data_IF_335034690944
#
_entry.id   IF_335034690944
#
_cell.length_a   1.000
_cell.length_b   1.000
_cell.length_c   1.000
_cell.angle_alpha   90.00
_cell.angle_beta   90.00
_cell.angle_gamma   90.00
#
_symmetry.space_group_name_H-M   'P 1'
#
loop_
_entity.id
_entity.type
_entity.pdbx_description
1 polymer ?
#
# COMPACT_ATOMS: atom_id res chain seq x y z
N UNK A 1 -20.89 17.51 -23.86
CA UNK A 1 -19.69 16.63 -24.42
C UNK A 1 -18.96 16.44 -22.96
N UNK A 2 -18.52 14.77 -22.74
CA UNK A 2 -18.46 13.93 -22.30
C UNK A 2 -16.67 14.73 -21.75
N UNK A 3 -16.04 15.39 -21.02
CA UNK A 3 -14.77 15.52 -20.35
C UNK A 3 -14.08 14.51 -19.67
N UNK A 4 -14.27 13.60 -19.98
CA UNK A 4 -13.66 12.12 -19.84
C UNK A 4 -12.15 13.15 -18.89
N UNK A 5 -12.45 13.28 -17.73
CA UNK A 5 -11.54 14.43 -16.79
C UNK A 5 -10.49 12.85 -16.37
N UNK A 6 -9.16 12.66 -17.31
CA UNK A 6 -7.90 12.06 -16.84
C UNK A 6 -7.71 12.29 -15.52
N UNK A 7 -7.87 11.06 -14.36
CA UNK A 7 -6.76 10.95 -13.61
C UNK A 7 -5.81 11.19 -14.09
N UNK A 8 -4.59 11.50 -13.41
CA UNK A 8 -3.47 11.06 -13.46
C UNK A 8 -2.71 9.65 -13.91
N UNK A 9 -2.27 9.21 -14.58
CA UNK A 9 -1.72 7.86 -14.72
C UNK A 9 -0.31 7.90 -13.85
N UNK A 10 -0.65 6.71 -13.33
CA UNK A 10 1.55 6.74 -12.61
C UNK A 10 2.47 7.03 -13.45
N UNK A 11 3.81 8.23 -13.21
CA UNK A 11 4.99 7.71 -14.05
C UNK A 11 5.45 6.33 -13.91
N UNK A 12 5.53 6.17 -15.34
CA UNK A 12 6.36 4.39 -15.98
C UNK A 12 7.89 4.29 -16.12
N UNK A 13 8.56 3.92 -15.33
CA UNK A 13 9.58 3.91 -15.63
C UNK A 13 10.31 2.27 -16.25
N UNK A 14 10.75 2.14 -16.68
CA UNK A 14 11.55 0.82 -17.22
C UNK A 14 12.46 0.13 -16.23
N UNK A 15 12.80 -0.60 -15.35
CA UNK A 15 13.82 -1.36 -14.83
C UNK A 15 14.50 -2.25 -15.53
N UNK A 16 14.17 -2.99 -16.93
CA UNK A 16 14.35 -3.93 -17.69
C UNK A 16 16.07 -4.18 -17.39
N UNK A 17 16.55 -5.38 -17.34
CA UNK A 17 17.73 -5.96 -17.26
C UNK A 17 18.40 -5.17 -15.72
N UNK A 18 17.51 -4.76 -14.97
CA UNK A 18 17.96 -4.53 -13.56
C UNK A 18 18.50 -5.97 -12.97
N UNK A 19 19.59 -6.33 -12.33
CA UNK A 19 20.37 -7.76 -12.04
C UNK A 19 20.74 -7.45 -10.50
N UNK A 20 19.62 -7.67 -9.37
CA UNK A 20 20.27 -7.50 -8.18
C UNK A 20 21.00 -8.64 -7.44
N UNK A 21 22.27 -8.83 -6.84
CA UNK A 21 22.69 -10.28 -6.37
C UNK A 21 22.02 -9.83 -5.18
N UNK A 22 21.13 -11.25 -4.35
CA UNK A 22 20.56 -12.11 -3.45
C UNK A 22 22.15 -12.03 -2.45
N UNK A 23 22.14 -11.85 -1.21
CA UNK A 23 23.22 -11.74 -0.52
C UNK A 23 22.77 -12.54 0.07
N UNK A 24 21.99 -13.76 0.06
CA UNK A 24 21.92 -15.10 0.89
C UNK A 24 21.50 -15.27 2.30
N UNK A 25 21.13 -13.88 3.03
CA UNK A 25 20.67 -13.87 4.08
C UNK A 25 18.70 -13.75 4.25
N UNK A 26 18.26 -13.97 5.39
CA UNK A 26 17.15 -14.11 5.19
C UNK A 26 16.55 -12.43 4.90
N UNK A 27 15.21 -12.29 4.58
CA UNK A 27 14.70 -10.93 3.87
C UNK A 27 14.35 -10.22 5.44
N UNK A 28 13.98 -10.83 6.81
CA UNK A 28 13.96 -10.24 7.89
C UNK A 28 15.19 -10.02 8.08
N UNK A 29 16.23 -10.59 7.99
CA UNK A 29 17.79 -9.99 8.78
C UNK A 29 18.62 -8.98 8.19
N UNK A 30 18.41 -7.94 9.58
CA UNK A 30 19.09 -6.59 9.12
C UNK A 30 20.01 -6.50 8.06
N UNK A 31 20.93 -7.47 8.14
CA UNK A 31 22.03 -7.50 7.00
C UNK A 31 21.40 -7.77 5.40
N UNK A 32 20.25 -8.45 5.55
CA UNK A 32 19.81 -8.23 4.35
C UNK A 32 18.91 -6.76 3.72
N UNK A 33 18.58 -6.31 4.87
CA UNK A 33 17.69 -4.74 4.84
C UNK A 33 19.33 -3.73 4.45
N UNK A 34 20.23 -4.04 5.27
CA UNK A 34 21.47 -3.20 4.91
C UNK A 34 21.95 -3.10 3.56
N UNK A 35 21.86 -4.47 3.22
CA UNK A 35 22.48 -4.69 1.55
C UNK A 35 21.75 -4.35 0.77
N UNK A 36 20.85 -4.12 0.67
CA UNK A 36 19.20 -3.79 0.13
C UNK A 36 19.45 -2.25 -0.29
N UNK A 37 19.42 -1.62 1.34
CA UNK A 37 20.02 -0.29 1.47
C UNK A 37 21.08 0.33 -0.12
N UNK A 38 21.86 -0.23 0.65
CA UNK A 38 23.33 -0.36 -0.17
C UNK A 38 23.08 -0.56 -1.83
N UNK A 39 22.71 -1.49 -2.24
CA UNK A 39 22.27 -1.96 -3.60
C UNK A 39 21.43 -0.72 -4.14
N UNK A 40 20.59 -0.16 -3.03
CA UNK A 40 19.90 1.41 -4.19
C UNK A 40 20.95 1.93 -5.10
N UNK A 41 22.24 2.56 -4.84
CA UNK A 41 23.07 2.69 -6.12
C UNK A 41 23.26 2.08 -7.18
N UNK A 42 22.70 0.86 -7.21
CA UNK A 42 22.95 0.34 -8.21
C UNK A 42 21.36 0.04 -9.46
N UNK A 43 20.46 0.66 -8.77
CA UNK A 43 19.32 0.54 -9.83
C UNK A 43 19.46 1.53 -11.06
N UNK A 44 19.26 1.01 -11.62
CA UNK A 44 18.40 1.60 -13.39
C UNK A 44 18.83 3.47 -13.02
N UNK A 45 19.67 4.24 -13.47
CA UNK A 45 19.77 5.54 -12.76
C UNK A 45 18.30 6.47 -13.00
N UNK A 46 17.56 6.19 -14.29
CA UNK A 46 15.81 6.38 -14.52
C UNK A 46 14.80 6.35 -13.02
N UNK A 47 15.16 4.82 -12.76
CA UNK A 47 14.24 4.42 -11.29
C UNK A 47 14.97 4.92 -10.42
N UNK A 48 16.11 5.45 -10.03
CA UNK A 48 17.29 5.92 -8.95
C UNK A 48 16.33 7.55 -8.83
N UNK A 49 16.41 7.93 -9.82
CA UNK A 49 15.96 9.49 -9.84
C UNK A 49 14.35 9.75 -9.56
N UNK A 50 13.89 8.48 -10.15
CA UNK A 50 12.20 8.56 -9.88
C UNK A 50 11.68 8.14 -8.55
N UNK A 51 12.47 7.40 -7.98
CA UNK A 51 12.36 7.05 -6.49
C UNK A 51 12.77 8.53 -5.27
N UNK A 52 13.44 9.06 -6.17
CA UNK A 52 13.88 10.58 -5.52
C UNK A 52 13.01 11.27 -5.47
N UNK A 53 12.66 11.56 -6.61
CA UNK A 53 11.58 12.71 -7.47
C UNK A 53 9.83 12.22 -6.28
N UNK A 54 9.75 11.21 -5.88
CA UNK A 54 8.45 10.48 -5.00
C UNK A 54 9.17 10.88 -3.70
N UNK A 55 10.30 10.68 -3.21
CA UNK A 55 10.47 10.71 -1.57
C UNK A 55 10.41 12.35 -1.90
N UNK A 56 11.11 13.34 -2.10
CA UNK A 56 10.95 14.66 -2.39
C UNK A 56 9.59 15.44 -2.53
N UNK A 57 8.87 14.63 -3.55
CA UNK A 57 7.64 15.43 -4.03
C UNK A 57 6.86 14.14 -3.77
N UNK A 58 5.45 14.04 -3.76
CA UNK A 58 4.38 13.55 -4.29
C UNK A 58 4.22 13.52 -5.65
N UNK A 59 4.10 12.38 -6.58
CA UNK A 59 3.54 12.30 -7.78
C UNK A 59 2.61 12.38 -7.94
N UNK A 60 1.69 13.79 -9.06
CA UNK A 60 0.15 13.80 -9.20
C UNK A 60 -0.90 12.53 -8.70
N UNK A 61 -0.40 11.24 -9.47
CA UNK A 61 -0.80 10.29 -8.94
C UNK A 61 -1.02 9.29 -8.31
N UNK A 62 -0.52 10.03 -7.37
CA UNK A 62 -0.09 9.46 -5.80
C UNK A 62 1.05 8.01 -5.90
N UNK A 63 0.99 7.90 -7.24
CA UNK A 63 2.27 6.50 -7.30
C UNK A 63 3.48 7.09 -8.19
N UNK A 64 4.01 5.42 -8.53
CA UNK A 64 4.82 5.31 -9.59
C UNK A 64 4.81 3.87 -9.65
N UNK A 65 5.31 3.83 -10.88
CA UNK A 65 5.48 2.32 -11.58
C UNK A 65 6.72 2.12 -12.32
N UNK A 66 7.15 1.05 -11.38
CA UNK A 66 8.71 0.70 -11.93
C UNK A 66 8.35 -0.76 -13.06
N UNK A 67 8.35 -0.93 -14.57
CA UNK A 67 8.57 -2.33 -14.99
C UNK A 67 9.53 -2.81 -15.44
N UNK A 68 9.56 -4.43 -15.48
CA UNK A 68 10.30 -5.47 -15.93
C UNK A 68 11.91 -5.20 -14.46
N UNK A 69 11.14 -4.94 -12.92
CA UNK A 69 11.89 -5.77 -12.13
C UNK A 69 12.26 -7.08 -11.90
N UNK A 70 13.42 -7.62 -11.72
CA UNK A 70 13.42 -8.97 -11.30
C UNK A 70 12.63 -9.37 -10.25
N UNK A 71 11.97 -10.56 -10.66
CA UNK A 71 11.26 -11.29 -9.98
C UNK A 71 11.77 -13.20 -9.22
N UNK A 72 13.48 -13.37 -9.76
CA UNK A 72 13.72 -14.47 -9.78
C UNK A 72 13.19 -15.75 -10.74
N UNK A 73 13.34 -16.84 -9.98
CA UNK A 73 12.29 -18.07 -10.53
C UNK A 73 11.14 -18.43 -9.50
N UNK A 74 9.73 -18.26 -9.84
CA UNK A 74 9.01 -18.55 -9.52
C UNK A 74 8.24 -19.89 -9.19
N UNK A 75 8.19 -20.68 -7.77
CA UNK A 75 7.03 -21.88 -7.98
C UNK A 75 5.91 -21.73 -8.30
N UNK A 76 5.22 -22.72 -7.84
CA UNK A 76 3.42 -22.48 -7.31
C UNK A 76 3.39 -21.18 -6.92
N UNK A 77 2.48 -20.34 -6.87
CA UNK A 77 1.97 -19.83 -6.30
C UNK A 77 1.21 -20.36 -4.47
N UNK A 78 2.16 -19.69 -3.47
CA UNK A 78 1.56 -20.53 -2.39
C UNK A 78 0.13 -20.51 -2.10
N UNK A 79 -0.34 -21.79 -0.89
CA UNK A 79 -1.62 -21.91 -0.65
C UNK A 79 -2.01 -20.62 0.24
N UNK A 80 -1.62 -20.15 1.11
CA UNK A 80 -1.29 -19.34 1.90
C UNK A 80 -0.09 -18.16 1.72
N UNK A 81 -0.24 -17.01 2.63
CA UNK A 81 0.44 -15.51 2.20
C UNK A 81 2.16 -16.14 3.53
N UNK A 82 1.75 -17.21 4.56
CA UNK A 82 3.07 -17.55 5.47
C UNK A 82 3.35 -18.95 5.05
N UNK A 83 2.94 -19.85 3.83
CA UNK A 83 3.09 -20.97 3.67
C UNK A 83 4.77 -20.84 3.12
N UNK A 84 5.47 -21.64 3.69
CA UNK A 84 6.83 -21.68 2.69
C UNK A 84 6.89 -21.84 1.40
N UNK A 85 8.18 -21.40 0.65
CA UNK A 85 8.28 -20.93 -0.87
C UNK A 85 9.78 -21.64 -1.07
N UNK A 86 9.69 -22.23 -2.33
CA UNK A 86 11.40 -23.11 -2.37
C UNK A 86 11.83 -21.74 -3.53
N UNK A 87 11.31 -20.37 -3.72
CA UNK A 87 11.97 -19.72 -4.07
C UNK A 87 13.57 -18.85 -3.36
N UNK A 88 13.94 -18.32 -4.58
CA UNK A 88 15.13 -17.34 -4.20
C UNK A 88 14.56 -16.35 -3.39
N UNK A 89 16.00 -15.49 -3.17
CA UNK A 89 15.18 -14.33 -2.47
C UNK A 89 15.53 -12.81 -3.11
N UNK A 90 15.44 -13.10 -4.55
CA UNK A 90 15.70 -12.08 -5.67
C UNK A 90 14.24 -10.81 -5.67
N UNK A 91 13.34 -11.92 -5.52
CA UNK A 91 11.94 -10.81 -5.45
C UNK A 91 12.23 -9.76 -4.19
N UNK A 92 12.37 -10.28 -3.13
CA UNK A 92 12.78 -9.68 -1.80
C UNK A 92 13.33 -8.40 -1.59
N UNK A 93 14.99 -8.78 -2.70
CA UNK A 93 15.65 -7.58 -2.38
C UNK A 93 15.32 -6.70 -3.43
N UNK A 94 15.19 -7.15 -4.51
CA UNK A 94 14.33 -6.12 -5.94
C UNK A 94 13.28 -5.06 -4.65
N UNK A 95 12.31 -5.74 -3.97
CA UNK A 95 11.45 -4.77 -3.29
C UNK A 95 12.12 -4.33 -2.32
N UNK A 96 13.07 -4.46 -1.47
CA UNK A 96 13.65 -3.99 -0.43
C UNK A 96 14.33 -2.71 -0.71
N UNK A 97 15.24 -3.24 -2.01
CA UNK A 97 16.25 -2.15 -2.76
C UNK A 97 15.72 -0.97 -2.81
N UNK A 98 14.57 -0.83 -3.92
CA UNK A 98 13.34 0.07 -3.77
C UNK A 98 13.08 0.89 -2.33
N UNK A 99 12.04 -0.13 -1.70
CA UNK A 99 11.42 -0.03 -0.19
C UNK A 99 12.71 1.08 0.57
N UNK A 100 14.22 0.42 0.69
CA UNK A 100 15.62 1.83 0.98
C UNK A 100 16.14 2.61 0.44
N UNK A 101 15.62 2.81 -1.15
CA UNK A 101 15.77 4.05 -1.35
C UNK A 101 14.93 4.85 -0.80
N UNK A 102 13.20 4.93 -0.90
CA UNK A 102 12.53 5.67 -0.30
C UNK A 102 12.38 6.14 1.67
N UNK A 103 12.72 4.88 2.07
CA UNK A 103 13.31 5.19 3.81
C UNK A 103 13.34 3.90 4.34
N UNK A 104 12.75 3.20 5.66
CA UNK A 104 12.94 2.38 6.47
C UNK A 104 11.85 1.38 6.33
N UNK A 105 11.83 -0.16 5.49
CA UNK A 105 10.97 -1.09 5.68
C UNK A 105 10.94 -1.57 7.11
N UNK A 106 9.46 -1.57 7.36
CA UNK A 106 9.36 -1.56 8.72
C UNK A 106 7.76 -2.76 8.61
N UNK A 107 8.00 -3.83 9.63
CA UNK A 107 6.67 -4.86 9.43
C UNK A 107 5.81 -4.26 10.64
N UNK A 108 4.80 -4.80 10.55
CA UNK A 108 3.48 -4.59 11.89
C UNK A 108 3.58 -5.97 12.62
N UNK A 109 3.31 -6.47 13.39
CA UNK A 109 3.40 -7.51 14.11
C UNK A 109 1.98 -8.74 13.69
N UNK A 110 0.94 -7.65 13.65
CA UNK A 110 -0.43 -8.47 13.27
C UNK A 110 -0.83 -8.63 11.70
N UNK A 111 0.07 -8.18 10.98
CA UNK A 111 0.38 -8.41 9.41
C UNK A 111 1.64 -10.02 9.02
N UNK A 112 0.68 -10.79 8.80
CA UNK A 112 1.96 -11.84 8.45
C UNK A 112 2.81 -12.14 9.33
N UNK A 113 2.45 -12.03 10.73
CA UNK A 113 3.75 -12.09 11.77
C UNK A 113 4.94 -11.02 11.91
N UNK A 114 4.52 -9.68 10.82
CA UNK A 114 5.54 -9.01 11.49
C UNK A 114 6.66 -9.01 10.19
N UNK A 115 6.62 -9.71 8.96
CA UNK A 115 7.59 -9.52 7.92
C UNK A 115 7.74 -8.53 7.34
N UNK A 116 8.68 -7.93 6.92
CA UNK A 116 9.09 -7.27 6.35
C UNK A 116 8.81 -6.84 4.48
N UNK A 117 8.55 -8.09 4.46
CA UNK A 117 7.75 -8.95 2.80
C UNK A 117 7.01 -9.83 2.91
N UNK A 118 6.10 -9.52 2.30
CA UNK A 118 4.36 -9.57 2.97
C UNK A 118 4.11 -10.43 1.06
N UNK A 119 3.68 -12.10 1.34
CA UNK A 119 3.15 -12.26 0.03
C UNK A 119 1.48 -11.93 0.22
N UNK A 120 1.57 -11.65 -0.67
CA UNK A 120 0.20 -11.22 -1.22
C UNK A 120 -0.82 -12.15 -1.94
N UNK A 121 -1.17 -13.52 -1.66
CA UNK A 121 -2.25 -14.55 -2.90
C UNK A 121 -3.45 -14.59 -2.21
N UNK A 122 -4.42 -14.95 -3.07
CA UNK A 122 -6.07 -15.33 -2.93
C UNK A 122 -5.97 -16.56 -1.99
N UNK A 123 -6.86 -16.70 -1.12
CA UNK A 123 -7.39 -17.57 0.12
C UNK A 123 -8.64 -17.99 -0.18
N UNK A 124 -9.27 -19.52 0.28
CA UNK A 124 -10.49 -19.59 0.15
C UNK A 124 -11.55 -18.96 1.50
N UNK A 125 -10.46 -18.83 2.45
CA UNK A 125 -10.88 -18.73 3.79
C UNK A 125 -11.54 -16.84 3.33
N UNK A 126 -10.38 -15.89 3.16
CA UNK A 126 -10.43 -14.73 2.89
C UNK A 126 -10.98 -14.04 1.71
N UNK A 127 -11.74 -15.11 0.58
CA UNK A 127 -12.39 -14.67 -0.32
C UNK A 127 -13.02 -13.92 -0.87
N UNK A 128 -13.85 -13.51 0.18
CA UNK A 128 -15.39 -12.58 0.29
C UNK A 128 -15.19 -11.46 1.53
N UNK A 129 -13.80 -11.37 1.88
CA UNK A 129 -13.56 -10.24 3.61
C UNK A 129 -12.86 -9.16 2.82
N UNK A 130 -13.00 -7.98 3.64
CA UNK A 130 -11.78 -6.52 3.01
C UNK A 130 -10.79 -6.89 3.55
N UNK A 131 -9.68 -7.96 3.20
CA UNK A 131 -8.62 -8.45 4.09
C UNK A 131 -7.82 -8.05 2.40
N UNK A 132 -6.15 -8.31 2.50
CA UNK A 132 -5.56 -8.18 1.52
C UNK A 132 -5.52 -9.95 0.62
N UNK A 133 -5.93 -10.57 1.29
CA UNK A 133 -5.99 -12.22 0.64
C UNK A 133 -7.33 -12.12 0.08
N UNK A 134 -8.54 -11.67 0.02
CA UNK A 134 -9.73 -11.74 -0.92
C UNK A 134 -9.27 -12.07 -2.32
N UNK A 135 -10.55 -11.90 -2.74
CA UNK A 135 -10.73 -12.08 -4.57
C UNK A 135 -11.73 -12.04 -4.64
N UNK A 136 -13.15 -12.28 -4.35
CA UNK A 136 -14.19 -12.18 -4.72
C UNK A 136 -15.29 -10.88 -4.36
N UNK A 137 -14.68 -10.36 -3.78
CA UNK A 137 -15.24 -8.92 -3.25
C UNK A 137 -14.26 -7.83 -3.88
N UNK A 138 -14.44 -6.40 -4.29
CA UNK A 138 -14.12 -5.35 -4.28
C UNK A 138 -13.17 -4.96 -3.40
N UNK A 139 -11.85 -5.39 -2.80
CA UNK A 139 -10.88 -4.31 -1.84
C UNK A 139 -11.43 -2.80 -1.64
N UNK A 140 -12.18 -2.17 -0.69
CA UNK A 140 -12.45 -0.81 -0.78
C UNK A 140 -11.56 -0.22 -0.93
N UNK A 141 -11.45 1.35 -0.77
CA UNK A 141 -10.48 2.47 -0.97
C UNK A 141 -10.36 2.64 0.17
N UNK A 142 -8.47 2.55 0.48
CA UNK A 142 -8.38 2.95 2.03
C UNK A 142 -6.29 3.30 1.84
N UNK A 143 -6.34 3.94 2.84
CA UNK A 143 -4.72 4.06 3.32
C UNK A 143 -4.52 2.90 4.09
N UNK A 144 -3.51 2.40 3.81
CA UNK A 144 -3.08 1.24 4.47
C UNK A 144 -2.52 1.74 5.90
N UNK A 145 -3.38 0.98 6.72
CA UNK A 145 -2.79 1.25 8.41
C UNK A 145 -3.16 2.83 8.71
N UNK A 146 -4.44 2.96 8.16
CA UNK A 146 -5.31 4.47 8.43
C UNK A 146 -5.31 4.61 9.95
N UNK A 147 -5.74 3.82 10.69
CA UNK A 147 -6.01 4.03 12.16
C UNK A 147 -4.65 4.25 12.67
N UNK A 148 -3.35 3.68 12.70
CA UNK A 148 -1.81 3.47 13.11
C UNK A 148 -1.61 4.53 13.11
N UNK A 149 -0.57 4.93 14.45
CA UNK A 149 -0.01 6.00 15.10
C UNK A 149 1.07 6.38 13.97
N UNK A 150 1.69 5.07 13.76
CA UNK A 150 2.85 5.38 12.85
C UNK A 150 2.93 4.18 11.50
N UNK A 151 1.53 4.90 11.17
CA UNK A 151 1.12 4.06 9.88
C UNK A 151 2.43 4.19 8.79
N UNK A 152 2.67 3.41 7.55
CA UNK A 152 3.57 3.82 6.39
C UNK A 152 3.49 4.86 5.60
N UNK A 153 4.53 5.48 5.20
CA UNK A 153 4.43 6.47 3.90
C UNK A 153 4.45 6.13 2.92
N UNK A 154 4.86 4.72 2.40
CA UNK A 154 4.71 4.40 1.34
C UNK A 154 4.58 2.38 1.39
N UNK A 155 3.71 2.47 0.60
CA UNK A 155 3.24 0.64 0.31
C UNK A 155 4.24 0.35 -0.87
N UNK A 156 4.87 -0.57 -0.79
CA UNK A 156 5.13 -1.28 -2.50
C UNK A 156 4.64 -2.42 -2.56
N UNK A 157 4.06 -2.46 -3.81
CA UNK A 157 3.65 -3.56 -4.24
C UNK A 157 4.42 -4.50 -5.67
N UNK A 158 5.10 -5.78 -5.35
CA UNK A 158 5.93 -6.03 -6.44
C UNK A 158 4.70 -7.35 -6.89
N UNK A 159 5.02 -7.09 -8.56
CA UNK A 159 4.39 -8.41 -9.04
C UNK A 159 5.11 -9.51 -9.25
N UNK A 160 4.78 -10.64 -8.48
CA UNK A 160 5.64 -12.50 -8.77
C UNK A 160 4.82 -12.89 -10.41
N UNK A 161 3.43 -13.20 -9.64
CA UNK A 161 2.72 -13.42 -10.65
C UNK A 161 0.99 -12.47 -10.95
N UNK A 162 0.84 -12.31 -12.19
CA UNK A 162 -0.66 -11.31 -12.52
C UNK A 162 -1.34 -12.32 -12.40
N UNK A 163 -2.92 -11.36 -12.48
CA UNK A 163 -4.54 -11.66 -12.67
C UNK A 163 -5.00 -10.78 -13.82
N UNK A 164 -5.20 -10.86 -14.80
CA UNK A 164 -5.87 -9.52 -15.87
C UNK A 164 -6.94 -9.20 -15.38
N UNK A 165 -7.90 -9.96 -14.39
CA UNK A 165 -9.04 -9.35 -13.74
C UNK A 165 -8.76 -8.53 -12.53
N UNK A 166 -7.68 -8.55 -11.67
CA UNK A 166 -7.30 -8.29 -10.88
C UNK A 166 -6.86 -6.46 -10.98
N UNK A 167 -7.48 -5.40 -11.23
CA UNK A 167 -6.95 -4.48 -10.87
C UNK A 167 -6.43 -3.64 -9.77
N UNK A 168 -5.59 -3.15 -9.45
CA UNK A 168 -4.91 -2.68 -8.29
C UNK A 168 -5.45 -1.32 -8.70
N UNK A 169 -6.69 -0.64 -7.72
CA UNK A 169 -6.99 0.65 -8.09
C UNK A 169 -6.85 1.81 -7.34
N UNK A 170 -6.30 2.72 -7.85
CA UNK A 170 -5.68 4.21 -6.94
C UNK A 170 -6.37 5.29 -7.18
N UNK A 171 -6.31 6.48 -6.00
CA UNK A 171 -6.99 7.81 -6.29
C UNK A 171 -5.74 8.76 -5.34
N UNK A 172 -5.49 9.68 -6.04
CA UNK A 172 -5.13 10.45 -4.91
C UNK A 172 -5.52 11.75 -5.03
N UNK A 173 -5.82 12.06 -3.88
CA UNK A 173 -5.87 13.37 -3.74
C UNK A 173 -5.95 14.53 -4.22
N UNK A 174 -5.14 14.64 -4.65
CA UNK A 174 -4.66 15.90 -5.86
C UNK A 174 -5.66 16.12 -7.00
N UNK A 175 -6.06 14.93 -8.02
CA UNK A 175 -6.76 14.56 -8.94
C UNK A 175 -8.64 14.66 -8.00
N UNK A 176 -8.91 14.41 -6.74
CA UNK A 176 -9.98 14.00 -6.43
C UNK A 176 -10.12 15.59 -5.84
N UNK A 177 -9.64 16.48 -4.91
CA UNK A 177 -10.17 17.58 -4.51
C UNK A 177 -10.44 18.46 -5.13
N UNK A 178 -10.29 18.85 -6.34
CA UNK A 178 -10.86 19.87 -7.74
C UNK A 178 -12.25 19.27 -8.10
N UNK A 179 -12.85 18.15 -7.79
CA UNK A 179 -14.03 18.07 -7.95
C UNK A 179 -15.16 18.00 -6.94
N UNK A 180 -14.17 18.25 -5.12
CA UNK A 180 -15.00 18.32 -4.33
C UNK A 180 -15.84 19.67 -3.85
N UNK A 181 -16.77 20.00 -3.42
CA UNK A 181 -17.27 21.44 -3.16
C UNK A 181 -16.52 22.20 -1.74
N UNK A 182 -16.30 23.13 -1.99
CA UNK A 182 -15.67 23.87 -1.01
C UNK A 182 -15.83 23.75 0.28
N UNK A 183 -17.11 23.87 0.83
CA UNK A 183 -17.96 23.02 2.09
C UNK A 183 -17.61 21.97 2.43
N UNK A 184 -17.73 21.10 1.61
CA UNK A 184 -17.16 19.25 2.41
C UNK A 184 -15.19 19.38 2.17
N UNK A 185 -14.74 20.43 1.62
CA UNK A 185 -13.47 20.40 1.53
C UNK A 185 -13.08 20.72 2.70
N UNK A 186 -14.11 21.86 3.82
CA UNK A 186 -13.57 22.61 4.74
C UNK A 186 -14.11 21.55 6.16
N UNK A 187 -14.78 20.90 5.86
CA UNK A 187 -15.60 19.55 6.48
C UNK A 187 -14.57 18.46 6.75
N UNK A 188 -13.84 18.14 5.78
CA UNK A 188 -12.80 17.00 5.62
C UNK A 188 -11.64 17.38 6.41
N UNK A 189 -11.18 18.92 6.55
CA UNK A 189 -10.05 19.46 7.42
C UNK A 189 -10.31 19.53 8.55
N UNK A 190 -11.60 19.19 9.24
CA UNK A 190 -12.14 19.10 10.72
C UNK A 190 -11.55 18.01 11.53
N UNK A 191 -11.53 18.01 13.08
CA UNK A 191 -10.83 16.93 13.50
C UNK A 191 -12.96 16.20 13.74
N UNK A 192 -13.23 15.73 12.42
CA UNK A 192 -14.86 15.01 13.00
C UNK A 192 -14.93 14.04 12.12
N UNK A 193 -13.81 13.29 12.24
CA UNK A 193 -13.84 11.61 12.14
C UNK A 193 -13.42 11.01 13.00
N UNK A 194 -13.78 9.30 12.61
CA UNK A 194 -12.70 8.28 13.77
C UNK A 194 -12.89 6.94 12.83
N UNK A 195 -11.93 6.60 12.89
CA UNK A 195 -11.60 5.40 12.38
C UNK A 195 -11.59 4.08 12.93
N UNK A 196 -12.37 2.97 12.61
CA UNK A 196 -11.63 1.70 13.01
C UNK A 196 -10.88 1.07 13.10
N UNK A 197 -10.17 -0.18 13.73
CA UNK A 197 -9.22 -0.67 13.30
C UNK A 197 -9.15 -1.73 12.48
N UNK A 198 -8.30 -2.18 11.63
CA UNK A 198 -8.28 -3.56 10.96
C UNK A 198 -8.69 -4.47 11.47
N UNK A 199 -9.13 -5.96 11.15
CA UNK A 199 -9.51 -6.86 11.57
C UNK A 199 -8.54 -7.89 11.78
N UNK A 200 -7.41 -7.32 11.11
CA UNK A 200 -5.88 -8.69 11.40
C UNK A 200 -5.05 -7.80 12.86
N UNK A 201 -5.79 -6.51 12.89
CA UNK A 201 -4.61 -5.84 14.33
C UNK A 201 -5.53 -6.52 15.55
N UNK A 202 -6.53 -7.07 15.57
CA UNK A 202 -8.17 -7.04 16.60
C UNK A 202 -7.86 -8.89 17.58
N UNK A 203 -7.40 -9.55 16.72
CA UNK A 203 -7.18 -10.74 17.62
C UNK A 203 -7.86 -11.17 18.32
N UNK A 204 -9.30 -10.93 18.42
CA UNK A 204 -10.59 -11.19 18.40
C UNK A 204 -10.87 -10.48 19.73
N UNK A 205 -10.28 -9.29 19.89
CA UNK A 205 -10.42 -7.98 20.83
C UNK A 205 -11.81 -7.39 20.13
N UNK A 206 -12.53 -6.60 20.82
CA UNK A 206 -13.57 -5.59 20.70
C UNK A 206 -13.21 -4.30 19.74
N UNK A 207 -13.45 -3.90 18.16
CA UNK A 207 -13.02 -2.81 18.19
C UNK A 207 -13.50 -1.41 18.75
N UNK A 208 -12.61 -0.19 18.73
CA UNK A 208 -12.64 0.40 19.69
C UNK A 208 -12.36 2.13 18.95
N UNK A 209 -13.22 2.97 17.87
CA UNK A 209 -12.93 3.96 17.09
C UNK A 209 -12.06 4.73 18.04
N UNK A 210 -10.63 5.13 17.39
CA UNK A 210 -9.56 5.65 17.49
C UNK A 210 -10.08 7.18 18.22
N UNK A 211 -9.12 8.06 18.09
CA UNK A 211 -9.33 9.38 18.38
C UNK A 211 -9.75 10.46 17.35
N UNK A 212 -10.83 11.81 17.35
CA UNK A 212 -11.40 12.23 16.36
C UNK A 212 -10.12 12.82 15.61
N UNK A 213 -10.07 12.81 14.37
CA UNK A 213 -9.18 13.19 13.39
C UNK A 213 -9.73 13.58 11.93
N UNK A 214 -8.68 14.70 11.31
CA UNK A 214 -9.79 14.84 9.75
C UNK A 214 -8.97 13.78 9.05
N UNK A 215 -9.78 13.94 8.09
CA UNK A 215 -9.42 13.63 6.57
C UNK A 215 -8.32 14.11 5.76
N UNK A 216 -8.41 15.39 5.63
CA UNK A 216 -7.40 15.93 5.19
C UNK A 216 -6.68 16.47 5.99
N UNK A 217 -5.12 16.53 5.93
CA UNK A 217 -4.41 17.68 6.55
C UNK A 217 -2.61 18.30 5.66
N UNK A 218 -2.50 19.10 6.34
CA UNK A 218 -1.60 19.66 5.76
C UNK A 218 -1.70 21.38 4.60
N UNK A 219 -1.20 21.63 3.98
CA UNK A 219 -1.78 22.48 2.70
C UNK A 219 -2.82 22.31 2.04
N UNK A 220 -4.10 23.57 1.79
CA UNK A 220 -5.28 23.51 1.30
C UNK A 220 -4.87 23.30 0.06
N UNK A 221 -4.13 23.60 -0.71
CA UNK A 221 -3.87 23.44 -2.31
C UNK A 221 -3.41 21.95 -2.21
N UNK A 222 -2.33 21.42 -1.74
CA UNK A 222 -2.26 20.03 -1.75
C UNK A 222 -1.92 19.32 -0.71
N UNK A 223 -3.23 18.73 -0.04
CA UNK A 223 -2.95 18.04 1.14
C UNK A 223 -2.60 16.56 1.35
N UNK A 224 -2.65 15.93 2.31
CA UNK A 224 -2.54 14.83 2.45
C UNK A 224 -3.73 14.28 3.23
N UNK A 225 -3.52 13.24 2.49
CA UNK A 225 -5.64 11.96 3.03
C UNK A 225 -5.33 11.05 3.63
N UNK A 226 -5.63 10.77 4.88
CA UNK A 226 -6.02 9.59 4.97
C UNK A 226 -7.66 8.90 5.45
N UNK A 227 -7.86 8.60 4.49
CA UNK A 227 -9.62 7.09 4.28
C UNK A 227 -9.31 6.19 4.22
N UNK A 228 -10.30 5.90 4.97
CA UNK A 228 -10.90 4.37 4.97
C UNK A 228 -13.04 4.15 4.62
N UNK A 229 -12.51 3.72 3.83
CA UNK A 229 -14.28 3.44 3.13
C UNK A 229 -14.90 2.62 3.73
N UNK A 230 -14.60 1.45 4.31
CA UNK A 230 -15.64 0.95 5.38
C UNK A 230 -15.02 1.18 6.81
N UNK A 231 -14.24 1.61 7.46
CA UNK A 231 -13.82 1.57 8.66
C UNK A 231 -13.80 3.60 9.36
N UNK A 232 -13.91 4.25 8.59
CA UNK A 232 -14.22 5.56 9.05
C UNK A 232 -15.14 6.09 8.94
N UNK A 233 -15.72 7.01 10.47
CA UNK A 233 -17.23 7.51 10.27
C UNK A 233 -17.10 8.59 10.55
N UNK A 234 -17.95 9.56 10.35
CA UNK A 234 -18.01 10.91 10.99
C UNK A 234 -18.56 10.68 12.19
N UNK A 235 -18.18 12.16 13.07
CA UNK A 235 -18.76 12.24 14.69
C UNK A 235 -20.51 12.40 14.38
N UNK A 236 -20.80 13.45 13.44
CA UNK A 236 -22.23 13.72 13.45
C UNK A 236 -22.80 13.95 11.51
N UNK A 237 -23.70 13.96 11.71
CA UNK A 237 -24.47 14.28 10.33
C UNK A 237 -23.18 14.90 8.64
N UNK A 238 -22.82 16.06 9.63
CA UNK A 238 -22.14 16.67 8.29
C UNK A 238 -20.88 16.48 7.93
N UNK A 239 -20.34 15.65 9.00
CA UNK A 239 -19.02 14.83 8.65
C UNK A 239 -19.49 13.67 8.08
N UNK A 240 -19.90 13.01 8.09
CA UNK A 240 -21.05 11.48 7.50
C UNK A 240 -21.09 12.04 6.36
N UNK A 241 -21.84 12.74 5.83
CA UNK A 241 -22.13 13.40 4.58
C UNK A 241 -20.88 13.59 3.42
N UNK A 242 -19.51 14.53 4.32
CA UNK A 242 -18.58 14.81 3.79
C UNK A 242 -17.48 13.69 3.39
N UNK A 243 -17.29 12.66 4.27
CA UNK A 243 -17.16 11.72 4.01
C UNK A 243 -17.73 10.67 2.70
N UNK A 244 -18.87 10.44 2.62
CA UNK A 244 -19.83 10.05 1.81
C UNK A 244 -19.28 10.99 0.10
N UNK A 245 -19.60 11.60 0.31
CA UNK A 245 -19.18 12.46 -1.06
C UNK A 245 -17.64 12.47 -1.10
N UNK A 246 -16.66 12.37 -0.89
CA UNK A 246 -15.10 12.28 -0.59
C UNK A 246 -15.00 10.36 -1.37
N UNK A 247 -15.95 9.46 -0.80
CA UNK A 247 -15.94 8.24 -1.38
C UNK A 247 -16.32 8.09 -2.60
N UNK A 248 -18.18 8.97 -2.65
CA UNK A 248 -18.33 9.13 -3.95
C UNK A 248 -17.08 9.57 -5.67
N UNK A 249 -16.30 11.10 -4.90
CA UNK A 249 -15.44 11.24 -5.62
C UNK A 249 -14.19 10.53 -6.14
N UNK A 250 -13.61 9.63 -4.84
CA UNK A 250 -12.60 8.56 -5.02
C UNK A 250 -13.20 7.24 -6.29
N UNK A 251 -14.22 7.32 -5.92
CA UNK A 251 -14.76 6.03 -6.80
C UNK A 251 -14.88 6.26 -8.17
N UNK A 252 -15.19 7.87 -8.35
CA UNK A 252 -15.57 8.33 -9.74
C UNK A 252 -14.56 8.82 -10.79
N UNK A 253 -13.16 9.10 -9.96
CA UNK A 253 -11.75 9.48 -10.01
C UNK A 253 -11.01 8.81 -10.25
N UNK A 254 -11.45 7.13 -9.66
CA UNK A 254 -10.00 6.08 -9.61
C UNK A 254 -9.49 5.87 -10.91
N UNK A 255 -8.08 5.36 -11.12
CA UNK A 255 -7.44 4.80 -11.97
C UNK A 255 -7.12 3.30 -11.63
N UNK A 256 -7.11 1.91 -12.73
CA UNK A 256 -6.81 0.58 -12.30
C UNK A 256 -5.64 0.08 -13.29
N UNK A 257 -4.80 -0.44 -12.69
CA UNK A 257 -3.77 -0.78 -12.80
C UNK A 257 -3.68 -2.46 -13.01
N UNK A 258 -3.68 -3.46 -14.03
CA UNK A 258 -3.60 -4.43 -13.45
C UNK A 258 -1.54 -4.99 -13.96
N UNK A 259 -1.41 -5.09 -12.82
CA UNK A 259 -0.04 -6.00 -12.30
C UNK A 259 0.26 -6.84 -13.21
N UNK A 260 1.44 -6.83 -14.04
CA UNK A 260 1.89 -8.13 -14.61
C UNK A 260 3.50 -8.51 -13.96
N UNK A 261 3.88 -9.98 -14.17
CA UNK A 261 4.92 -9.65 -13.43
C UNK A 261 6.47 -9.11 -13.49
N UNK A 262 7.22 -8.65 -12.82
CA UNK A 262 8.14 -7.51 -12.79
C UNK A 262 7.32 -6.39 -12.34
N UNK A 263 5.97 -6.02 -12.57
CA UNK A 263 5.61 -4.73 -11.74
C UNK A 263 5.95 -4.23 -10.34
N UNK A 264 6.47 -3.12 -9.96
CA UNK A 264 6.47 -2.77 -9.14
C UNK A 264 6.39 -1.37 -8.95
N UNK A 265 5.11 -1.37 -8.09
CA UNK A 265 3.86 -0.47 -7.64
C UNK A 265 4.21 0.37 -6.41
N UNK A 266 5.03 1.79 -6.71
CA UNK A 266 5.10 2.34 -5.40
C UNK A 266 4.19 3.26 -4.89
N UNK A 267 3.31 3.65 -3.61
CA UNK A 267 1.80 3.81 -3.48
C UNK A 267 2.58 5.15 -2.61
N UNK A 268 2.36 6.18 -2.70
CA UNK A 268 2.61 7.31 -1.72
C UNK A 268 0.87 7.58 -0.68
N UNK A 269 1.12 6.52 0.45
CA UNK A 269 0.02 6.24 1.31
C UNK A 269 -0.26 7.59 2.07
N UNK A 270 -0.26 8.83 2.33
CA UNK A 270 -0.61 10.21 2.23
C UNK A 270 -0.94 10.96 1.57
N UNK A 271 -0.98 10.60 -0.13
CA UNK A 271 -1.98 11.41 -0.54
C UNK A 271 -2.78 10.26 -1.81
N UNK A 272 -2.70 8.61 -1.55
CA UNK A 272 -3.14 8.13 -2.69
C UNK A 272 -4.01 7.01 -1.78
N UNK A 273 -4.92 6.40 -1.51
CA UNK A 273 -6.07 5.59 -1.80
C UNK A 273 -6.07 4.22 -2.78
N UNK A 274 -6.15 3.65 -2.20
CA UNK A 274 -5.96 2.03 -2.68
C UNK A 274 -6.75 1.09 -2.60
N UNK A 275 -7.11 0.08 -3.71
CA UNK A 275 -7.87 -0.86 -3.33
C UNK A 275 -7.27 -1.67 -4.88
N UNK A 276 -8.64 -2.99 -4.49
CA UNK A 276 -9.01 -3.40 -6.00
C UNK A 276 -10.05 -4.41 -5.94
N UNK A 277 -9.95 -4.36 -7.59
CA UNK A 277 -11.49 -5.53 -8.08
C UNK A 277 -11.69 -6.67 -7.84
N UNK A 278 -12.57 -7.22 -7.93
CA UNK A 278 -12.62 -8.68 -7.67
C UNK A 278 -12.41 -9.40 -8.82
N UNK A 279 -12.12 -10.42 -8.50
CA UNK A 279 -11.29 -11.58 -9.52
C UNK A 279 -11.73 -13.36 -9.03
N UNK A 280 -11.31 -13.68 -10.02
CA UNK A 280 -12.00 -15.28 -9.62
C UNK A 280 -10.38 -16.21 -9.54
N UNK A 281 -9.95 -16.58 -8.38
CA UNK A 281 -8.95 -17.62 -8.44
C UNK A 281 -9.23 -18.98 -8.77
N UNK A 282 -8.16 -19.37 -9.58
CA UNK A 282 -8.33 -21.08 -9.42
C UNK A 282 -7.47 -21.49 -8.53
N UNK A 283 -7.15 -21.40 -7.21
CA UNK A 283 -6.51 -22.40 -6.36
C UNK A 283 -5.49 -23.34 -6.75
N UNK A 284 -4.81 -23.39 -8.06
CA UNK A 284 -4.21 -24.15 -8.94
C UNK A 284 -2.76 -24.17 -8.95
N UNK A 285 -2.12 -23.14 -8.07
CA UNK A 285 -0.99 -22.75 -7.89
C UNK A 285 -0.44 -21.58 -8.70
N UNK A 286 -1.04 -21.23 -9.68
CA UNK A 286 -0.64 -20.05 -11.24
C UNK A 286 -1.59 -18.78 -10.80
N UNK A 287 -2.07 -18.73 -9.41
CA UNK A 287 -3.10 -17.65 -8.90
C UNK A 287 -2.18 -16.77 -8.44
N UNK A 288 -2.63 -15.47 -9.24
CA UNK A 288 -2.09 -13.92 -8.35
C UNK A 288 -1.32 -13.88 -7.18
N UNK A 289 -0.13 -13.42 -7.36
CA UNK A 289 0.83 -13.46 -6.18
C UNK A 289 1.69 -12.11 -6.49
N UNK A 290 1.81 -10.85 -5.37
CA UNK A 290 2.24 -10.15 -5.19
C UNK A 290 3.08 -9.69 -3.90
N UNK A 291 4.26 -9.48 -3.74
CA UNK A 291 4.77 -9.17 -2.67
C UNK A 291 4.36 -7.65 -2.37
N UNK A 292 4.10 -7.56 -0.83
CA UNK A 292 3.85 -5.97 -0.12
C UNK A 292 5.34 -5.69 0.43
N UNK A 293 5.59 -4.60 0.91
CA UNK A 293 6.66 -3.70 1.73
C UNK A 293 6.37 -2.58 1.76
N UNK A 294 6.02 -2.00 3.49
CA UNK A 294 5.55 -1.03 3.95
C UNK A 294 6.96 -0.18 4.44
N UNK A 295 6.52 1.56 4.23
CA UNK A 295 7.89 1.78 4.23
C UNK A 295 7.43 3.34 5.06
N UNK A 296 8.56 3.28 6.63
CA UNK A 296 8.50 4.69 6.75
C UNK A 296 9.70 5.78 6.57
N UNK A 297 9.14 6.98 6.49
CA UNK A 297 10.82 7.49 6.84
C UNK A 297 12.13 7.13 7.97
N UNK A 298 11.53 7.52 8.78
CA UNK A 298 12.45 6.73 9.82
C UNK A 298 11.70 5.95 10.50
N UNK A 299 12.39 5.34 11.64
CA UNK A 299 12.47 4.05 12.42
C UNK A 299 11.97 4.64 14.55
N UNK A 300 12.75 6.02 14.11
CA UNK A 300 12.41 6.89 15.55
C UNK A 300 11.42 6.91 16.03
N UNK A 301 9.96 7.28 15.47
CA UNK A 301 9.14 7.42 16.31
C UNK A 301 8.29 6.24 16.84
N UNK A 302 8.26 5.22 16.40
CA UNK A 302 8.04 3.61 16.65
C UNK A 302 8.89 2.92 17.48
N UNK A 303 10.10 3.64 18.18
CA UNK A 303 11.29 2.69 18.88
C UNK A 303 10.48 2.42 20.08
N UNK A 304 8.94 2.89 20.84
CA UNK A 304 8.77 2.60 22.23
C UNK A 304 7.73 1.63 22.01
N UNK A 305 7.58 1.27 20.17
CA UNK A 305 6.77 -0.07 20.19
C UNK A 305 7.36 -0.50 19.14
N UNK A 306 8.12 -0.83 19.16
CA UNK A 306 8.74 -2.07 18.34
C UNK A 306 9.66 -2.60 18.84
N UNK A 307 10.02 -4.25 17.81
CA UNK A 307 11.13 -4.68 18.54
C UNK A 307 11.61 -5.15 17.30
N UNK A 308 13.00 -4.62 16.96
CA UNK A 308 13.93 -4.79 15.35
C UNK A 308 13.07 -4.11 14.64
N UNK A 309 12.49 -4.09 13.46
CA UNK A 309 11.28 -3.62 12.52
C UNK A 309 10.52 -3.85 12.27
N UNK A 310 9.65 -4.29 13.33
CA UNK A 310 8.31 -5.06 13.75
C UNK A 310 7.36 -4.22 14.71
N UNK A 311 6.89 -3.13 14.32
CA UNK A 311 5.73 -2.67 15.71
C UNK A 311 4.73 -3.41 15.91
N UNK A 312 4.60 -3.69 17.21
CA UNK A 312 3.84 -4.36 18.08
C UNK A 312 2.89 -3.61 18.93
N UNK A 313 2.29 -2.14 18.21
CA UNK A 313 1.39 -1.82 19.10
C UNK A 313 0.01 -2.87 19.17
N UNK A 314 -0.82 -2.33 20.09
CA UNK A 314 -2.03 -3.43 20.57
C UNK A 314 -3.16 -2.59 20.34
N UNK A 315 -4.62 -3.06 19.83
CA UNK A 315 -5.35 -2.07 19.54
C UNK A 315 -6.59 -2.63 20.17
N UNK A 316 -7.78 -2.48 20.09
CA UNK A 316 -9.42 -2.77 20.64
C UNK A 316 -8.82 -3.18 22.37
N UNK A 317 -10.06 -3.52 22.87
CA UNK A 317 -10.36 -4.13 23.97
C UNK A 317 -10.73 -5.58 24.25
#
# INVERSE_FOLDING_TARGET
MSTSVRHAAPVVVDVTGWEPADPGWAPDDERFVTAAGHAARWLPAGAHDALVDVADRAPAAGALLLKGAPVGRLPATPPSPTSPTVKDHVSEFTLLTAARRLGQPVGYQPEHGGNLVQNLVPTQVGADRQVSTSSKVDLMFHTEAAFHPHRPRYLLLLCLRGDPQAFTTLASVHEVLPHLPTDVVDVLFQPRFRTAVDESYLHGRSNVLGPAMPVLSGERARPSMVFDEDLMVGTDTEAEAALHRLGDAVRAHQIGVALEAGDLLVVDNHVAVHGRTAYTPRFDGTDRWLQRAMVVPDLAPSAGERIGRVITTVFGQ
#
